data_IF_126454191324
#
_entry.id   IF_126454191324
#
_cell.length_a   1.000
_cell.length_b   1.000
_cell.length_c   1.000
_cell.angle_alpha   90.00
_cell.angle_beta   90.00
_cell.angle_gamma   90.00
#
_symmetry.space_group_name_H-M   'P 1'
#
loop_
_entity.id
_entity.type
_entity.pdbx_description
1 polymer ?
#
# COMPACT_ATOMS: atom_id res chain seq x y z
N UNK A 1 28.04 28.51 -23.68
CA UNK A 1 27.18 27.61 -24.22
C UNK A 1 27.98 26.51 -24.75
N UNK A 2 27.53 25.20 -23.86
CA UNK A 2 28.39 24.32 -23.69
C UNK A 2 27.51 22.80 -23.83
N UNK A 3 27.41 21.99 -24.82
CA UNK A 3 27.54 20.59 -24.59
C UNK A 3 26.04 19.82 -24.18
N UNK A 4 24.94 19.72 -24.95
CA UNK A 4 23.71 19.27 -24.93
C UNK A 4 24.30 17.67 -25.79
N UNK A 5 25.70 18.04 -26.77
CA UNK A 5 25.65 16.46 -27.96
C UNK A 5 25.93 15.89 -27.03
N UNK A 6 26.99 15.87 -25.97
CA UNK A 6 28.40 14.65 -25.50
C UNK A 6 27.26 13.51 -24.82
N UNK A 7 25.74 13.64 -24.30
CA UNK A 7 25.12 12.56 -23.01
C UNK A 7 24.59 11.85 -23.91
N UNK A 8 23.98 11.75 -25.38
CA UNK A 8 23.65 10.45 -26.23
C UNK A 8 24.67 9.75 -26.67
N UNK A 9 26.08 10.03 -26.26
CA UNK A 9 27.11 9.30 -27.17
C UNK A 9 27.49 8.03 -25.71
N UNK A 10 26.68 8.14 -24.90
CA UNK A 10 27.40 7.13 -23.85
C UNK A 10 25.95 6.23 -23.74
N UNK A 11 24.90 6.72 -23.52
CA UNK A 11 23.52 5.70 -23.53
C UNK A 11 23.90 4.32 -24.92
N UNK A 12 23.49 4.98 -25.93
CA UNK A 12 23.53 3.97 -27.72
C UNK A 12 24.85 3.32 -27.49
N UNK A 13 25.92 3.13 -26.24
CA UNK A 13 27.44 2.33 -26.43
C UNK A 13 27.37 0.83 -25.47
N UNK A 14 26.19 1.34 -24.18
CA UNK A 14 25.82 0.49 -23.45
C UNK A 14 25.08 -0.59 -23.65
N UNK A 15 24.14 -0.84 -24.67
CA UNK A 15 23.41 -1.92 -25.18
C UNK A 15 23.93 -2.22 -26.87
N UNK A 16 24.63 -1.49 -27.73
CA UNK A 16 25.46 -1.85 -28.98
C UNK A 16 26.17 -3.08 -28.66
N UNK A 17 27.17 -3.16 -27.19
CA UNK A 17 27.59 -4.73 -26.86
C UNK A 17 26.90 -5.78 -26.33
N UNK A 18 25.85 -5.39 -26.01
CA UNK A 18 25.14 -6.52 -25.29
C UNK A 18 24.30 -7.35 -26.65
N UNK A 19 23.88 -6.57 -27.54
CA UNK A 19 23.05 -7.32 -28.20
C UNK A 19 24.12 -8.15 -29.42
N UNK A 20 25.34 -8.22 -29.34
CA UNK A 20 26.38 -8.60 -29.81
C UNK A 20 27.06 -9.89 -29.49
N UNK A 21 27.34 -9.24 -27.74
CA UNK A 21 27.62 -10.42 -26.91
C UNK A 21 26.26 -11.57 -26.83
N UNK A 22 24.97 -11.49 -26.71
CA UNK A 22 23.33 -12.30 -26.83
C UNK A 22 23.84 -13.20 -27.91
N UNK A 23 23.79 -11.95 -29.34
CA UNK A 23 24.40 -12.83 -30.51
C UNK A 23 25.31 -14.15 -30.55
N UNK A 24 26.09 -13.41 -30.05
CA UNK A 24 27.77 -15.08 -29.75
C UNK A 24 27.69 -15.62 -28.71
N UNK A 25 26.94 -15.82 -27.65
CA UNK A 25 26.74 -16.28 -26.47
C UNK A 25 25.11 -17.51 -27.09
N UNK A 26 24.08 -16.98 -27.81
CA UNK A 26 23.21 -18.02 -28.66
C UNK A 26 24.20 -19.16 -29.40
N UNK A 27 24.99 -18.83 -29.94
CA UNK A 27 25.83 -20.31 -30.40
C UNK A 27 26.29 -21.24 -29.12
N UNK A 28 27.56 -20.64 -28.30
CA UNK A 28 28.04 -21.64 -27.60
C UNK A 28 26.84 -21.93 -26.34
N UNK A 29 25.80 -21.38 -25.78
CA UNK A 29 24.71 -22.14 -25.46
C UNK A 29 23.93 -23.43 -25.32
N UNK A 30 23.93 -23.25 -27.16
CA UNK A 30 23.23 -24.09 -27.27
C UNK A 30 23.91 -25.17 -27.87
N UNK A 31 25.42 -25.30 -27.81
CA UNK A 31 26.23 -26.26 -27.81
C UNK A 31 26.60 -27.15 -26.30
N UNK A 32 26.44 -26.11 -25.37
CA UNK A 32 26.44 -26.55 -23.68
C UNK A 32 25.36 -27.14 -23.29
N UNK A 33 24.22 -26.75 -23.61
CA UNK A 33 22.73 -26.90 -23.38
C UNK A 33 22.88 -28.29 -24.50
N UNK A 34 23.40 -28.91 -25.42
CA UNK A 34 23.22 -30.04 -26.03
C UNK A 34 23.82 -30.80 -25.46
N UNK A 35 24.52 -30.50 -24.70
CA UNK A 35 25.96 -31.36 -23.77
C UNK A 35 25.78 -31.78 -22.18
N UNK A 36 25.14 -30.39 -22.16
CA UNK A 36 24.83 -31.04 -20.43
C UNK A 36 22.79 -30.46 -20.39
N UNK A 37 22.18 -31.64 -20.86
CA UNK A 37 20.32 -31.63 -20.74
C UNK A 37 20.33 -30.41 -19.18
N UNK A 38 20.40 -30.69 -18.29
CA UNK A 38 20.88 -29.99 -17.08
C UNK A 38 20.52 -28.30 -16.94
N UNK A 39 21.24 -27.64 -18.04
CA UNK A 39 21.08 -26.28 -18.36
C UNK A 39 19.88 -25.74 -18.67
N UNK A 40 18.84 -26.58 -19.52
CA UNK A 40 18.15 -26.11 -19.77
C UNK A 40 16.62 -26.24 -18.78
N UNK A 41 16.86 -27.34 -17.92
CA UNK A 41 16.29 -27.15 -16.51
C UNK A 41 16.32 -26.56 -16.11
N UNK A 42 17.87 -25.93 -15.37
CA UNK A 42 17.92 -24.81 -14.73
C UNK A 42 17.68 -23.27 -15.12
N UNK A 43 17.99 -23.11 -16.74
CA UNK A 43 17.56 -22.06 -17.52
C UNK A 43 16.05 -21.74 -17.46
N UNK A 44 14.80 -23.03 -17.26
CA UNK A 44 13.52 -22.80 -17.33
C UNK A 44 13.29 -22.47 -15.97
N UNK A 45 13.89 -22.64 -14.78
CA UNK A 45 13.61 -22.37 -13.53
C UNK A 45 14.15 -21.14 -13.35
N UNK A 46 14.97 -20.40 -13.60
CA UNK A 46 15.81 -18.85 -13.62
C UNK A 46 14.87 -17.65 -14.23
N UNK A 47 14.16 -18.63 -15.59
CA UNK A 47 13.39 -17.81 -16.70
C UNK A 47 11.59 -17.63 -15.35
N UNK A 48 11.31 -18.59 -14.99
CA UNK A 48 10.68 -19.02 -14.45
C UNK A 48 10.11 -17.82 -12.91
N UNK A 49 11.44 -17.76 -12.53
CA UNK A 49 11.77 -16.79 -10.97
C UNK A 49 11.72 -15.60 -11.48
N UNK A 50 12.81 -15.23 -12.72
CA UNK A 50 12.66 -13.77 -13.21
C UNK A 50 10.87 -13.43 -13.28
N UNK A 51 10.64 -14.46 -14.01
CA UNK A 51 9.09 -13.56 -14.46
C UNK A 51 8.33 -13.67 -13.91
N UNK A 52 7.95 -14.94 -12.67
CA UNK A 52 7.45 -14.73 -11.48
C UNK A 52 7.26 -13.11 -10.69
N UNK A 53 9.24 -12.84 -10.20
CA UNK A 53 9.52 -11.95 -9.49
C UNK A 53 8.81 -10.59 -10.43
N UNK A 54 8.82 -10.54 -11.38
CA UNK A 54 8.32 -9.55 -12.68
C UNK A 54 6.78 -8.88 -12.46
N UNK A 55 6.09 -10.30 -12.50
CA UNK A 55 4.74 -10.13 -12.67
C UNK A 55 4.34 -10.14 -10.77
N UNK A 56 5.15 -10.05 -9.85
CA UNK A 56 4.85 -9.41 -8.81
C UNK A 56 4.69 -8.21 -8.48
N UNK A 57 6.37 -7.70 -8.88
CA UNK A 57 6.19 -6.61 -8.90
C UNK A 57 5.73 -5.39 -9.99
N UNK A 58 5.05 -6.48 -10.74
CA UNK A 58 4.37 -5.57 -11.79
C UNK A 58 2.41 -5.23 -10.82
N UNK A 59 2.57 -6.47 -10.19
CA UNK A 59 0.43 -6.50 -9.23
C UNK A 59 0.94 -5.56 -8.02
N UNK A 60 2.10 -5.74 -7.91
CA UNK A 60 2.35 -5.22 -6.22
C UNK A 60 3.10 -3.72 -6.11
N UNK A 61 2.97 -2.71 -7.10
CA UNK A 61 3.59 -1.59 -7.40
C UNK A 61 4.68 -1.16 -5.46
N UNK A 62 5.64 -0.85 -5.60
CA UNK A 62 5.91 -0.40 -4.14
C UNK A 62 5.95 1.02 -4.27
N UNK A 63 4.34 0.75 -3.30
CA UNK A 63 3.80 2.40 -2.83
C UNK A 63 5.38 2.73 -1.79
N UNK A 64 5.45 4.62 -2.50
CA UNK A 64 6.46 5.14 -1.18
C UNK A 64 6.25 5.25 0.19
N UNK A 65 4.76 5.14 0.66
CA UNK A 65 4.32 4.79 1.99
C UNK A 65 4.13 3.22 1.96
N UNK A 66 3.88 3.36 3.71
CA UNK A 66 3.25 2.22 4.51
C UNK A 66 2.01 2.22 4.36
N UNK A 67 1.24 2.71 3.93
CA UNK A 67 -0.44 2.77 4.11
C UNK A 67 -1.25 1.54 3.33
N UNK A 68 -1.23 0.57 3.98
CA UNK A 68 -2.43 -0.19 3.50
C UNK A 68 -3.96 0.19 3.53
N UNK A 69 -4.20 -0.33 1.91
CA UNK A 69 -5.82 -0.01 1.42
C UNK A 69 -6.80 -0.23 1.92
N UNK A 70 -7.12 0.14 3.49
CA UNK A 70 -8.26 -0.72 3.72
C UNK A 70 -9.70 -0.13 3.12
N UNK A 71 -10.34 -1.41 3.27
CA UNK A 71 -11.65 -1.04 2.26
C UNK A 71 -12.52 -0.18 2.48
N UNK A 72 -12.61 1.04 2.56
CA UNK A 72 -13.42 2.30 2.27
C UNK A 72 -14.97 1.81 1.86
N UNK A 73 -15.93 1.81 2.98
CA UNK A 73 -17.72 2.02 2.43
C UNK A 73 -17.37 3.01 1.15
N UNK A 74 -18.14 2.11 0.07
CA UNK A 74 -18.25 3.46 -1.28
C UNK A 74 -19.14 4.91 -0.84
N UNK A 75 -19.73 4.54 -0.09
CA UNK A 75 -20.41 5.99 0.68
C UNK A 75 -19.69 6.37 2.22
N UNK A 76 -18.70 6.44 2.16
CA UNK A 76 -18.11 6.20 3.77
C UNK A 76 -17.24 7.50 3.97
N UNK A 77 -17.72 8.45 3.37
CA UNK A 77 -17.80 9.88 3.12
C UNK A 77 -18.84 10.72 3.75
N UNK A 78 -18.55 11.29 4.93
CA UNK A 78 -19.84 11.72 5.46
C UNK A 78 -20.85 13.14 4.73
N UNK A 79 -19.91 13.61 3.48
CA UNK A 79 -20.47 14.28 2.21
C UNK A 79 -21.26 13.85 1.41
N UNK A 80 -21.19 12.43 1.16
CA UNK A 80 -21.78 11.90 0.06
C UNK A 80 -23.11 10.89 0.53
N UNK A 81 -23.01 10.63 2.01
CA UNK A 81 -24.65 10.28 3.00
C UNK A 81 -25.46 11.50 3.23
N UNK A 82 -25.00 12.94 3.32
CA UNK A 82 -25.82 13.72 3.84
C UNK A 82 -26.07 13.36 5.31
N UNK A 83 -25.03 12.77 6.00
CA UNK A 83 -25.18 11.92 7.52
C UNK A 83 -25.05 13.52 8.46
N UNK A 84 -25.76 13.94 8.96
CA UNK A 84 -25.59 15.26 9.71
C UNK A 84 -24.77 15.23 10.83
N UNK A 85 -24.23 13.80 11.20
CA UNK A 85 -22.87 13.75 12.38
C UNK A 85 -21.83 13.72 12.15
N UNK A 86 -21.55 13.95 10.60
CA UNK A 86 -20.42 13.62 10.01
C UNK A 86 -18.98 12.71 10.39
N UNK A 87 -19.95 11.71 10.49
CA UNK A 87 -18.74 10.52 10.80
C UNK A 87 -18.46 9.68 9.77
N UNK A 88 -17.27 9.41 9.92
CA UNK A 88 -16.62 8.55 8.59
C UNK A 88 -17.67 6.51 8.94
N UNK A 89 -17.63 6.20 8.31
CA UNK A 89 -18.15 4.85 7.77
C UNK A 89 -17.04 4.41 7.24
N UNK A 90 -16.90 3.12 7.81
CA UNK A 90 -15.88 1.65 7.18
C UNK A 90 -16.13 0.41 7.46
N UNK A 91 -15.88 -0.27 6.75
CA UNK A 91 -15.55 -1.84 7.41
C UNK A 91 -14.84 -2.25 8.20
N UNK A 92 -15.65 -3.10 8.94
CA UNK A 92 -14.59 -3.78 9.87
C UNK A 92 -13.65 -4.97 9.29
N UNK A 93 -12.51 -4.74 9.75
CA UNK A 93 -11.33 -5.10 9.26
C UNK A 93 -11.04 -5.11 8.05
N UNK A 94 -11.49 -4.03 6.80
CA UNK A 94 -12.01 -3.82 5.68
C UNK A 94 -12.77 -4.78 4.83
N UNK A 95 -13.73 -5.69 5.21
CA UNK A 95 -14.02 -6.94 4.76
C UNK A 95 -15.42 -6.35 4.43
N UNK A 96 -15.25 -6.04 2.93
CA UNK A 96 -16.67 -5.29 2.09
C UNK A 96 -18.01 -6.20 2.44
N UNK A 97 -17.88 -7.34 2.53
CA UNK A 97 -19.08 -7.76 2.83
C UNK A 97 -20.01 -7.87 4.24
N UNK A 98 -19.33 -7.28 5.43
CA UNK A 98 -20.03 -7.11 6.29
C UNK A 98 -20.28 -5.24 6.51
N UNK A 99 -21.41 -4.90 7.04
CA UNK A 99 -21.85 -3.83 6.65
C UNK A 99 -21.32 -3.04 7.14
N UNK A 100 -21.12 -1.02 6.59
CA UNK A 100 -20.02 0.01 7.43
C UNK A 100 -20.79 0.45 8.72
N UNK A 101 -19.31 0.38 9.62
CA UNK A 101 -19.89 0.82 10.97
C UNK A 101 -19.48 2.52 10.84
N UNK A 102 -20.10 3.05 11.67
CA UNK A 102 -19.52 4.48 11.68
C UNK A 102 -18.72 4.34 13.03
N UNK A 103 -17.59 5.55 12.43
CA UNK A 103 -16.51 5.45 13.38
C UNK A 103 -17.18 6.29 14.59
N UNK A 104 -15.94 5.36 15.50
CA UNK A 104 -16.00 6.36 17.11
C UNK A 104 -15.79 8.10 16.92
N UNK A 105 -16.36 8.11 17.60
CA UNK A 105 -16.23 9.88 18.03
C UNK A 105 -14.75 10.33 18.50
N UNK A 106 -14.45 10.98 17.99
CA UNK A 106 -13.02 11.84 18.44
C UNK A 106 -13.39 12.68 19.61
N UNK A 107 -14.21 12.79 20.26
CA UNK A 107 -14.55 12.63 22.01
C UNK A 107 -14.76 11.93 22.34
N UNK A 108 -14.32 11.13 23.35
CA UNK A 108 -14.46 9.87 24.42
C UNK A 108 -15.38 11.03 25.24
N UNK A 109 -16.46 10.74 25.74
CA UNK A 109 -17.37 11.61 26.83
C UNK A 109 -17.35 10.07 28.21
N UNK A 110 -16.77 9.97 28.61
CA UNK A 110 -16.72 8.57 29.99
C UNK A 110 -17.47 9.37 31.35
N UNK A 111 -19.24 8.79 30.97
CA UNK A 111 -19.72 9.60 33.17
C UNK A 111 -19.14 8.28 33.74
N UNK A 112 -19.02 8.65 34.23
CA UNK A 112 -18.55 8.21 35.86
C UNK A 112 -19.73 8.28 36.80
N UNK A 113 -20.70 7.37 37.11
CA UNK A 113 -21.83 7.63 37.82
C UNK A 113 -21.18 7.40 39.20
N UNK A 114 -21.57 8.22 40.11
CA UNK A 114 -21.26 7.40 41.89
C UNK A 114 -20.07 7.54 42.53
N UNK A 115 -19.60 8.87 41.90
CA UNK A 115 -17.73 9.46 42.34
C UNK A 115 -18.13 9.98 44.06
N UNK A 116 -17.68 9.62 44.97
CA UNK A 116 -17.62 9.94 46.33
C UNK A 116 -16.36 11.40 46.44
N UNK A 117 -16.82 12.77 45.67
CA UNK A 117 -16.44 13.95 45.66
C UNK A 117 -16.61 14.76 46.99
N UNK A 118 -15.76 15.50 47.43
CA UNK A 118 -15.65 16.25 48.39
C UNK A 118 -17.37 17.69 48.09
N UNK A 119 -17.75 18.79 48.36
CA UNK A 119 -18.99 18.96 48.39
C UNK A 119 -18.74 20.32 47.33
N UNK A 120 -17.36 20.97 47.52
CA UNK A 120 -16.76 21.69 46.44
C UNK A 120 -16.47 21.50 44.89
N UNK A 121 -16.10 20.36 44.78
CA UNK A 121 -15.24 20.05 43.74
C UNK A 121 -16.61 19.12 42.78
N UNK A 122 -17.58 18.81 43.90
CA UNK A 122 -18.88 17.96 43.26
C UNK A 122 -19.79 19.22 42.41
N UNK A 123 -19.79 20.48 43.49
CA UNK A 123 -20.53 21.60 42.98
C UNK A 123 -20.09 21.99 41.57
N UNK A 124 -18.51 22.25 41.57
CA UNK A 124 -17.61 22.90 40.43
C UNK A 124 -17.45 21.96 39.09
N UNK A 125 -17.44 20.51 39.48
CA UNK A 125 -17.44 19.50 38.43
C UNK A 125 -18.59 18.88 37.37
N UNK A 126 -19.70 18.95 38.32
CA UNK A 126 -20.68 18.39 38.30
C UNK A 126 -21.69 19.00 37.18
N UNK A 127 -22.05 18.05 35.80
CA UNK A 127 -22.59 18.89 34.94
C UNK A 127 -24.59 18.36 34.79
N UNK A 128 -24.56 17.10 35.68
CA UNK A 128 -26.17 16.63 35.73
C UNK A 128 -27.21 17.65 36.67
N UNK A 129 -27.97 17.98 36.27
CA UNK A 129 -28.70 19.03 37.07
C UNK A 129 -28.51 20.56 37.43
N UNK A 130 -27.77 20.77 36.18
CA UNK A 130 -28.29 22.29 36.70
C UNK A 130 -28.78 22.52 35.03
N UNK A 131 -29.46 24.12 34.93
CA UNK A 131 -30.09 25.06 33.52
C UNK A 131 -28.56 24.87 32.74
N UNK A 132 -29.26 24.24 31.69
CA UNK A 132 -28.48 24.61 30.15
C UNK A 132 -27.74 23.32 29.99
N UNK A 133 -27.60 22.16 30.14
CA UNK A 133 -26.48 21.02 30.06
C UNK A 133 -27.77 19.90 29.63
#
# INVERSE_FOLDING_TARGET
>A
MASFIARRALQTRAFSTTGRRFAQADAALKEETKRNPELMILGGVMALTFAGAGLYFGRTPTKSTSEQEVGMASQGMPWETGSAEGKYRYHPGGDTSQAPKDAPSAVNVVVIPDVNLPKHLHDKYNKWGKDGY
#
